data_IF_256325071126
#
_entry.id   IF_256325071126
#
_cell.length_a   1.000
_cell.length_b   1.000
_cell.length_c   1.000
_cell.angle_alpha   90.00
_cell.angle_beta   90.00
_cell.angle_gamma   90.00
#
_symmetry.space_group_name_H-M   'P 1'
#
loop_
_entity.id
_entity.type
_entity.pdbx_description
1 polymer ?
#
# COMPACT_ATOMS: atom_id res chain seq x y z
N UNK A 1 11.40 24.00 0.24
CA UNK A 1 10.86 23.82 1.13
C UNK A 1 11.35 22.97 1.97
N UNK A 2 10.85 22.70 3.44
CA UNK A 2 11.39 21.59 4.38
C UNK A 2 10.05 20.63 4.46
N UNK A 3 10.13 19.72 5.05
CA UNK A 3 9.06 18.68 5.74
C UNK A 3 8.83 18.74 7.18
N UNK A 4 7.64 19.11 7.31
CA UNK A 4 7.02 19.35 8.84
C UNK A 4 6.34 17.64 9.42
N UNK A 5 5.88 17.31 8.58
CA UNK A 5 4.82 16.12 9.00
C UNK A 5 5.52 14.70 7.72
N UNK A 6 5.52 13.75 8.35
CA UNK A 6 5.39 12.77 7.17
C UNK A 6 4.95 11.78 8.06
N UNK A 7 3.63 10.75 7.73
CA UNK A 7 3.37 9.89 8.16
C UNK A 7 3.10 8.48 6.98
N UNK A 8 3.24 7.28 7.36
CA UNK A 8 3.20 5.93 6.06
C UNK A 8 2.06 4.85 6.90
N UNK A 9 1.19 4.69 6.29
CA UNK A 9 -0.23 3.48 6.95
C UNK A 9 0.50 2.73 5.45
N UNK A 10 -0.18 1.54 5.81
CA UNK A 10 -0.22 0.30 5.23
C UNK A 10 -1.40 -0.62 5.15
N UNK A 11 -1.80 -1.19 4.38
CA UNK A 11 -2.70 -2.73 4.63
C UNK A 11 -2.01 -4.20 4.34
N UNK A 12 -0.85 -3.81 4.63
CA UNK A 12 -0.40 -5.38 4.73
C UNK A 12 -0.71 -6.29 5.88
N UNK A 13 -0.92 -7.13 6.38
CA UNK A 13 -1.23 -7.45 7.42
C UNK A 13 -0.19 -7.39 8.35
N UNK A 14 -0.53 -7.10 9.72
CA UNK A 14 0.37 -7.70 10.95
C UNK A 14 0.08 -9.26 11.33
N UNK A 15 1.21 -9.78 10.80
CA UNK A 15 1.20 -11.14 11.65
C UNK A 15 0.89 -11.39 12.96
N UNK A 16 -0.30 -11.80 12.78
CA UNK A 16 -1.24 -12.18 14.36
C UNK A 16 -0.82 -13.68 14.22
N UNK A 17 0.43 -13.98 15.67
CA UNK A 17 1.26 -14.97 15.52
C UNK A 17 -0.14 -15.92 16.42
N UNK A 18 -0.89 -16.74 15.51
CA UNK A 18 -1.84 -17.84 15.77
C UNK A 18 -0.85 -18.72 16.24
N UNK A 19 -0.98 -18.75 17.56
CA UNK A 19 -0.91 -19.95 18.61
C UNK A 19 -1.07 -20.95 18.51
N UNK A 20 -0.67 -22.05 17.62
CA UNK A 20 -1.24 -23.30 17.96
C UNK A 20 -1.21 -24.13 19.11
N UNK A 21 -2.40 -23.47 19.97
CA UNK A 21 -2.95 -24.69 20.73
C UNK A 21 -3.61 -25.94 20.36
N UNK A 22 -2.43 -26.90 20.27
CA UNK A 22 -3.20 -28.78 20.34
C UNK A 22 -4.57 -28.89 21.50
N UNK A 23 -5.43 -29.27 21.07
CA UNK A 23 -6.56 -29.64 21.67
C UNK A 23 -7.07 -31.28 20.88
N UNK A 24 -6.19 -32.07 21.04
CA UNK A 24 -6.76 -33.30 20.94
C UNK A 24 -8.05 -33.42 22.02
N UNK A 25 -9.35 -34.38 20.91
CA UNK A 25 -10.54 -35.37 21.24
C UNK A 25 -10.66 -35.42 20.47
N UNK A 26 -10.72 -37.33 20.66
CA UNK A 26 -11.19 -38.63 19.51
C UNK A 26 -12.59 -38.48 20.06
N UNK A 27 -13.51 -38.56 19.03
CA UNK A 27 -13.91 -39.83 18.60
C UNK A 27 -15.32 -39.74 17.10
N UNK A 28 -15.62 -41.09 16.60
CA UNK A 28 -16.03 -41.39 15.41
C UNK A 28 -15.93 -41.14 13.98
N UNK A 29 -15.23 -42.93 13.54
CA UNK A 29 -15.53 -43.27 12.23
C UNK A 29 -16.76 -43.54 11.49
N UNK A 30 -16.57 -42.75 10.50
CA UNK A 30 -17.10 -43.53 9.52
C UNK A 30 -16.57 -43.39 7.92
N UNK A 31 -16.62 -44.31 6.97
CA UNK A 31 -16.08 -44.74 5.86
C UNK A 31 -15.95 -43.76 4.62
N UNK A 32 -14.75 -43.84 4.17
CA UNK A 32 -14.23 -43.13 2.80
C UNK A 32 -15.55 -42.38 1.81
N UNK A 33 -15.20 -41.31 0.85
CA UNK A 33 -15.09 -41.50 -0.31
C UNK A 33 -14.04 -40.58 -0.59
N UNK A 34 -13.68 -40.57 -1.50
CA UNK A 34 -12.43 -39.38 -1.67
C UNK A 34 -12.74 -37.98 -2.34
N UNK A 35 -12.86 -37.26 -1.34
CA UNK A 35 -12.79 -35.76 -2.51
C UNK A 35 -10.99 -35.61 -2.41
N UNK A 36 -10.38 -35.65 -3.23
CA UNK A 36 -8.53 -34.75 -3.78
C UNK A 36 -8.77 -33.39 -3.60
N UNK A 37 -8.25 -32.78 -3.47
CA UNK A 37 -7.80 -30.95 -3.89
C UNK A 37 -9.26 -30.34 -4.09
N UNK A 38 -9.29 -29.17 -3.09
CA UNK A 38 -8.55 -28.32 -3.43
C UNK A 38 -8.98 -27.50 -2.09
N UNK A 39 -7.95 -27.20 -1.25
CA UNK A 39 -7.56 -25.94 -0.78
C UNK A 39 -7.40 -24.53 -1.76
N UNK A 40 -8.92 -24.38 -2.28
CA UNK A 40 -8.58 -23.05 -2.67
C UNK A 40 -7.92 -21.81 -1.48
N UNK A 41 -6.66 -21.99 -1.42
CA UNK A 41 -6.13 -20.82 -0.84
C UNK A 41 -6.31 -19.94 -2.07
N UNK A 42 -8.08 -19.15 -2.03
CA UNK A 42 -7.66 -17.95 -2.65
C UNK A 42 -6.78 -17.28 -2.20
N UNK A 43 -5.21 -17.10 -3.11
CA UNK A 43 -4.62 -16.14 -3.17
C UNK A 43 -5.31 -14.94 -3.18
N UNK A 44 -6.30 -14.54 -2.62
CA UNK A 44 -6.05 -12.81 -2.31
C UNK A 44 -5.09 -12.45 -2.39
N UNK A 45 -4.18 -12.12 -3.60
CA UNK A 45 -3.16 -11.24 -3.99
C UNK A 45 -3.79 -9.89 -3.09
N UNK A 46 -3.37 -9.84 -1.97
CA UNK A 46 -4.00 -8.71 -1.02
C UNK A 46 -3.10 -7.62 -1.58
N UNK A 47 -3.25 -6.62 -2.36
CA UNK A 47 -2.52 -5.74 -2.78
C UNK A 47 -2.53 -4.87 -2.12
N UNK A 48 -0.78 -5.04 -1.42
CA UNK A 48 -0.31 -4.38 -0.43
C UNK A 48 -0.48 -2.55 -0.61
N UNK A 49 -1.43 -1.93 -0.76
CA UNK A 49 -1.32 -0.03 -0.35
C UNK A 49 -0.36 0.20 0.55
N UNK A 50 0.38 1.72 0.25
CA UNK A 50 0.83 2.18 1.16
C UNK A 50 0.16 3.61 1.18
N UNK A 51 -0.53 4.32 1.87
CA UNK A 51 -0.62 5.60 2.11
C UNK A 51 0.36 6.11 2.84
N UNK A 52 0.88 7.17 2.01
CA UNK A 52 1.91 8.31 2.47
C UNK A 52 1.64 9.95 2.43
N UNK A 53 1.26 10.44 3.81
CA UNK A 53 1.23 12.00 3.94
C UNK A 53 2.37 12.74 4.27
N UNK A 54 2.52 13.86 3.47
CA UNK A 54 3.75 14.47 3.77
C UNK A 54 2.81 16.35 3.60
N UNK A 55 3.22 16.70 4.42
CA UNK A 55 3.60 18.44 4.83
C UNK A 55 4.74 18.99 4.55
N UNK A 56 4.88 20.03 3.68
CA UNK A 56 6.17 20.75 3.30
C UNK A 56 5.50 22.18 3.61
N UNK A 57 6.36 23.14 4.58
CA UNK A 57 6.39 24.08 4.41
C UNK A 57 7.62 24.73 3.34
N UNK A 58 7.03 25.84 2.39
CA UNK A 58 7.88 26.59 1.74
C UNK A 58 7.84 27.84 2.27
N UNK A 59 9.27 28.29 1.78
CA UNK A 59 9.35 30.04 2.18
C UNK A 59 8.55 30.99 1.47
N UNK A 60 8.64 30.73 0.02
CA UNK A 60 7.86 30.93 -1.41
C UNK A 60 7.06 29.88 -2.12
N UNK A 61 5.85 29.49 -1.98
CA UNK A 61 5.19 28.48 -2.45
C UNK A 61 4.98 28.97 -4.32
N UNK A 62 4.79 29.78 -4.31
CA UNK A 62 4.76 30.87 -5.66
C UNK A 62 6.19 30.01 -6.50
N UNK A 63 7.47 29.81 -6.15
CA UNK A 63 8.41 29.25 -6.64
C UNK A 63 8.51 27.63 -6.81
N UNK A 64 7.91 27.05 -6.33
CA UNK A 64 7.38 25.59 -6.38
C UNK A 64 6.55 25.26 -7.89
N UNK A 65 7.63 24.72 -8.87
CA UNK A 65 7.03 24.57 -10.03
C UNK A 65 6.62 22.74 -10.54
N UNK A 66 7.44 21.92 -9.98
CA UNK A 66 7.48 20.77 -9.61
C UNK A 66 7.61 20.23 -8.65
N UNK A 67 7.21 19.10 -7.98
CA UNK A 67 7.88 17.30 -7.33
C UNK A 67 8.21 16.60 -8.08
N UNK A 68 9.44 16.33 -8.14
CA UNK A 68 10.35 14.82 -8.29
C UNK A 68 10.14 13.83 -7.66
N UNK A 69 9.37 12.50 -7.85
CA UNK A 69 9.56 11.44 -7.04
C UNK A 69 10.54 10.39 -7.63
N UNK A 70 11.17 9.83 -6.60
CA UNK A 70 11.79 8.60 -6.95
C UNK A 70 11.17 7.27 -6.81
N UNK A 71 9.82 7.34 -6.69
CA UNK A 71 9.48 6.23 -5.98
C UNK A 71 9.20 5.01 -6.62
N UNK A 72 9.01 5.00 -8.34
CA UNK A 72 8.75 3.49 -9.07
C UNK A 72 10.55 3.56 -9.63
N UNK A 73 11.36 3.97 -9.02
CA UNK A 73 13.08 3.43 -9.02
C UNK A 73 13.31 2.48 -7.96
N UNK A 74 12.61 2.74 -6.90
CA UNK A 74 13.20 1.93 -5.83
C UNK A 74 11.53 0.71 -5.54
N UNK A 75 10.51 1.25 -6.36
CA UNK A 75 9.59 0.30 -5.98
C UNK A 75 9.16 0.06 -7.23
N UNK A 76 9.84 -0.80 -7.93
CA UNK A 76 9.61 -1.13 -9.54
C UNK A 76 8.29 -1.65 -9.63
N UNK A 77 8.16 -2.42 -8.82
CA UNK A 77 6.58 -3.70 -9.03
C UNK A 77 5.08 -2.91 -8.73
N UNK A 78 5.70 -1.36 -8.44
CA UNK A 78 4.56 -0.28 -8.04
C UNK A 78 3.50 -0.15 -9.58
N UNK A 79 2.42 -0.57 -9.39
CA UNK A 79 1.24 -0.51 -10.71
C UNK A 79 1.33 1.08 -11.09
N UNK A 80 0.69 2.14 -10.19
CA UNK A 80 0.65 3.37 -10.25
C UNK A 80 0.97 4.29 -8.30
N UNK A 81 0.72 5.13 -8.80
CA UNK A 81 0.50 6.26 -7.26
C UNK A 81 -0.71 7.06 -8.04
N UNK A 82 -1.55 7.22 -6.78
CA UNK A 82 -2.67 7.92 -6.51
C UNK A 82 -1.93 9.16 -5.59
N UNK A 83 -2.62 10.79 -6.02
CA UNK A 83 -1.72 11.57 -5.76
C UNK A 83 -2.75 12.41 -5.63
N UNK A 84 -3.24 12.73 -3.96
CA UNK A 84 -4.22 14.38 -3.90
C UNK A 84 -2.61 15.63 -3.52
N UNK A 85 -2.58 16.28 -4.51
CA UNK A 85 -1.65 17.42 -3.92
C UNK A 85 -2.79 18.64 -3.20
N UNK A 86 -2.62 19.14 -2.41
CA UNK A 86 -3.34 20.29 -1.91
C UNK A 86 -2.03 21.56 -1.26
N UNK A 87 -2.23 22.86 -1.75
CA UNK A 87 -1.82 24.19 -1.99
C UNK A 87 -3.01 25.03 -1.33
N UNK A 88 -2.02 26.30 -0.98
CA UNK A 88 -3.39 27.77 -0.71
C UNK A 88 -4.08 27.80 -1.32
N UNK A 89 -3.55 27.14 -2.70
CA UNK A 89 -4.57 27.85 -3.59
C UNK A 89 -4.76 26.89 -4.97
N UNK A 90 -4.74 25.34 -4.60
CA UNK A 90 -5.21 24.51 -5.84
C UNK A 90 -4.84 23.42 -4.81
N UNK A 91 -6.35 22.49 -5.29
CA UNK A 91 -5.78 20.90 -5.28
C UNK A 91 -6.62 20.25 -6.34
N UNK A 92 -5.72 19.07 -6.78
CA UNK A 92 -5.55 18.35 -7.45
C UNK A 92 -5.36 16.92 -7.45
N UNK A 93 -5.96 16.20 -7.39
CA UNK A 93 -5.64 14.56 -7.72
C UNK A 93 -5.32 13.94 -9.20
N UNK A 94 -4.20 13.61 -9.17
CA UNK A 94 -3.91 12.61 -9.97
C UNK A 94 -2.94 11.73 -9.91
N UNK A 95 -2.98 10.91 -11.09
CA UNK A 95 -1.84 9.33 -11.16
C UNK A 95 -0.90 9.56 -12.00
N UNK A 96 0.18 8.75 -11.38
CA UNK A 96 1.32 8.28 -11.56
C UNK A 96 1.32 6.91 -12.55
N UNK A 97 1.65 6.90 -13.56
CA UNK A 97 2.57 5.55 -13.78
C UNK A 97 3.81 5.84 -14.36
N UNK A 98 4.75 4.15 -14.22
CA UNK A 98 5.96 4.54 -14.96
C UNK A 98 5.97 4.73 -16.60
N UNK A 99 6.78 5.73 -16.99
CA UNK A 99 8.38 5.87 -16.32
C UNK A 99 7.77 7.45 -15.71
N UNK A 100 6.52 8.35 -15.23
CA UNK A 100 6.05 9.34 -14.78
C UNK A 100 6.81 9.03 -13.74
N UNK A 101 7.81 10.27 -13.26
CA UNK A 101 8.32 10.95 -11.86
C UNK A 101 8.12 11.77 -11.43
N UNK A 102 7.38 13.46 -12.26
CA UNK A 102 7.45 14.46 -11.83
C UNK A 102 5.84 14.72 -11.46
N UNK A 103 5.66 15.47 -10.82
CA UNK A 103 4.25 15.89 -10.58
C UNK A 103 4.26 17.75 -10.84
N UNK A 104 3.43 18.21 -11.79
CA UNK A 104 3.52 19.71 -11.94
C UNK A 104 2.27 20.52 -10.88
N UNK A 105 2.79 22.17 -10.63
CA UNK A 105 1.86 22.36 -9.59
C UNK A 105 0.91 23.25 -10.40
#
# INVERSE_FOLDING_TARGET
>A
CKIEHASVRHTLSEDEHHDHDHHADDSHHHQAEHDENHHEHEQHSNHGEFTIEYHYQCADLAKLEQIDTQWFKLFSATEKIRINLLTDTKQTALELHQPQSKIAL
#
